data_IF_553420619239
#
_entry.id   IF_553420619239
#
_cell.length_a   1.000
_cell.length_b   1.000
_cell.length_c   1.000
_cell.angle_alpha   90.00
_cell.angle_beta   90.00
_cell.angle_gamma   90.00
#
_symmetry.space_group_name_H-M   'P 1'
#
loop_
_entity.id
_entity.type
_entity.pdbx_description
1 polymer ?
#
# COMPACT_ATOMS: atom_id res chain seq x y z
N UNK A 1 -11.49 -15.56 11.71
CA UNK A 1 -10.34 -15.83 12.48
C UNK A 1 -9.66 -15.06 11.28
N UNK A 2 -9.02 -13.75 11.34
CA UNK A 2 -8.21 -12.93 10.40
C UNK A 2 -6.83 -14.11 10.28
N UNK A 3 -6.79 -14.66 8.61
CA UNK A 3 -6.11 -15.43 8.91
C UNK A 3 -4.83 -14.25 8.13
N UNK A 4 -4.57 -12.97 8.02
CA UNK A 4 -4.08 -12.41 7.73
C UNK A 4 -2.52 -11.98 8.03
N UNK A 5 -1.40 -12.83 7.31
CA UNK A 5 -0.40 -12.37 7.84
C UNK A 5 0.42 -10.81 8.29
N UNK A 6 0.97 -10.20 9.15
CA UNK A 6 2.00 -9.06 9.37
C UNK A 6 2.93 -8.83 8.29
N UNK A 7 3.24 -8.21 7.66
CA UNK A 7 4.68 -8.25 7.02
C UNK A 7 5.22 -7.28 7.39
N UNK A 8 6.95 -6.91 8.02
CA UNK A 8 7.28 -5.53 7.82
C UNK A 8 7.88 -5.54 6.51
N UNK A 9 8.37 -4.06 6.19
CA UNK A 9 9.19 -3.75 4.99
C UNK A 9 10.08 -4.36 4.77
N UNK A 10 10.70 -5.04 5.60
CA UNK A 10 12.35 -5.87 5.36
C UNK A 10 11.85 -6.87 4.58
N UNK A 11 10.81 -7.55 5.23
CA UNK A 11 9.95 -9.05 4.53
C UNK A 11 8.78 -8.77 3.57
N UNK A 12 8.58 -7.77 2.88
CA UNK A 12 8.28 -7.72 1.88
C UNK A 12 9.51 -7.69 0.57
N UNK A 13 10.05 -6.63 0.95
CA UNK A 13 11.75 -7.07 0.34
C UNK A 13 12.06 -8.46 0.39
N UNK A 14 12.56 -9.11 0.91
CA UNK A 14 12.72 -10.55 1.14
C UNK A 14 11.74 -11.62 -0.17
N UNK A 15 10.39 -11.22 0.40
CA UNK A 15 9.49 -11.83 -0.22
C UNK A 15 9.96 -11.57 -2.11
N UNK A 16 9.72 -10.36 -2.14
CA UNK A 16 10.36 -9.40 -3.81
C UNK A 16 11.27 -10.00 -3.94
N UNK A 17 12.56 -10.60 -3.26
CA UNK A 17 13.32 -11.23 -4.05
C UNK A 17 13.28 -12.34 -4.26
N UNK A 18 12.43 -12.63 -3.55
CA UNK A 18 12.49 -14.73 -3.80
C UNK A 18 11.64 -14.81 -4.90
N UNK A 19 10.13 -14.25 -4.98
CA UNK A 19 9.91 -13.81 -6.14
C UNK A 19 10.11 -13.45 -7.65
N UNK A 20 11.09 -12.72 -7.79
CA UNK A 20 12.29 -12.42 -8.90
C UNK A 20 12.01 -11.03 -9.23
N UNK A 21 10.65 -10.03 -8.71
CA UNK A 21 10.05 -8.88 -9.19
C UNK A 21 10.41 -7.80 -7.76
N UNK A 22 10.44 -6.37 -7.94
CA UNK A 22 10.47 -5.14 -7.02
C UNK A 22 8.80 -5.06 -6.60
N UNK A 23 9.03 -4.44 -5.43
CA UNK A 23 7.81 -3.78 -4.56
C UNK A 23 7.26 -2.71 -5.51
N UNK A 24 6.16 -2.29 -6.33
CA UNK A 24 5.60 -1.44 -6.92
C UNK A 24 5.05 -0.64 -6.52
N UNK A 25 5.74 -0.03 -5.09
CA UNK A 25 5.28 0.97 -4.50
C UNK A 25 6.17 1.49 -3.48
N UNK A 26 6.45 2.26 -2.56
CA UNK A 26 7.05 2.80 -1.72
C UNK A 26 7.22 2.38 -0.44
N UNK A 27 8.48 2.07 0.17
CA UNK A 27 8.48 1.65 1.47
C UNK A 27 8.74 2.33 2.41
N UNK A 28 8.17 2.53 3.43
CA UNK A 28 7.74 3.64 4.66
C UNK A 28 9.42 3.37 5.39
N UNK A 29 9.78 2.31 5.49
CA UNK A 29 10.82 2.16 6.58
C UNK A 29 12.67 1.87 5.65
N UNK A 30 12.57 1.19 4.35
CA UNK A 30 13.55 0.82 3.50
C UNK A 30 13.64 2.03 2.36
N UNK A 31 15.23 2.73 2.84
CA UNK A 31 15.46 3.20 1.35
C UNK A 31 15.68 2.33 -0.11
N UNK A 32 15.09 3.34 -0.85
CA UNK A 32 15.43 2.15 -2.42
C UNK A 32 16.50 2.28 -2.61
N UNK A 33 17.70 2.18 -2.19
CA UNK A 33 19.09 2.03 -2.53
C UNK A 33 19.47 0.06 -2.75
N UNK A 34 20.00 -0.27 -3.35
CA UNK A 34 20.45 -1.35 -3.71
C UNK A 34 21.54 -2.21 -2.16
N UNK A 35 22.11 -1.03 -1.67
CA UNK A 35 22.65 -1.58 -0.43
C UNK A 35 21.15 -1.77 0.80
N UNK A 36 20.87 -0.72 0.70
CA UNK A 36 19.80 -0.72 2.13
C UNK A 36 18.68 -2.29 1.55
N UNK A 37 18.09 -2.71 0.47
CA UNK A 37 17.31 -3.12 -0.42
C UNK A 37 18.03 -5.09 -0.04
N UNK A 38 19.26 -5.02 -0.09
CA UNK A 38 19.90 -6.12 -0.05
C UNK A 38 19.94 -6.69 1.80
N UNK A 39 20.22 -5.51 2.72
CA UNK A 39 20.35 -5.76 3.96
C UNK A 39 18.87 -5.90 4.48
N UNK A 40 17.90 -5.62 3.71
CA UNK A 40 16.58 -5.41 4.31
C UNK A 40 15.96 -6.83 3.87
N UNK A 41 16.32 -7.48 2.49
CA UNK A 41 16.17 -8.72 2.13
C UNK A 41 16.63 -10.13 3.19
N UNK A 42 17.90 -9.52 3.67
CA UNK A 42 18.98 -10.60 4.30
C UNK A 42 18.02 -10.41 6.31
N UNK A 43 17.58 -9.48 6.72
CA UNK A 43 16.53 -9.23 8.11
C UNK A 43 15.00 -9.81 7.29
N UNK A 44 14.63 -9.84 6.38
CA UNK A 44 13.37 -10.39 5.98
C UNK A 44 12.98 -11.25 5.94
N UNK A 45 14.36 -12.20 5.20
CA UNK A 45 14.43 -13.48 5.23
C UNK A 45 14.41 -14.14 6.75
N UNK A 46 15.39 -14.31 7.25
CA UNK A 46 15.55 -14.77 8.47
C UNK A 46 14.34 -14.50 9.62
N UNK A 47 13.29 -13.20 9.15
CA UNK A 47 12.26 -13.04 10.00
C UNK A 47 11.05 -14.07 9.73
N UNK A 48 10.99 -14.38 8.28
CA UNK A 48 10.24 -14.88 7.89
C UNK A 48 10.44 -16.72 7.91
N UNK A 49 11.67 -16.89 7.61
CA UNK A 49 12.22 -18.08 8.28
C UNK A 49 11.86 -18.45 9.98
N UNK A 50 11.92 -17.83 10.69
CA UNK A 50 12.17 -18.20 11.73
C UNK A 50 10.63 -17.76 12.69
N UNK A 51 9.53 -17.39 12.01
CA UNK A 51 8.12 -16.97 11.42
C UNK A 51 7.33 -18.36 11.06
N UNK A 52 7.89 -19.21 10.23
CA UNK A 52 7.46 -20.08 9.99
C UNK A 52 6.64 -19.70 8.06
N UNK A 53 7.10 -18.29 7.62
CA UNK A 53 6.41 -18.16 7.02
C UNK A 53 6.66 -18.01 5.19
N UNK A 54 8.36 -18.52 5.97
CA UNK A 54 9.18 -18.84 4.08
C UNK A 54 9.25 -20.17 4.88
N UNK A 55 10.10 -21.20 3.49
CA UNK A 55 10.82 -22.32 3.61
C UNK A 55 11.17 -22.51 2.58
N UNK A 56 13.03 -23.21 2.91
CA UNK A 56 13.77 -23.32 1.90
C UNK A 56 13.29 -25.30 1.70
N UNK A 57 13.32 -25.34 0.11
CA UNK A 57 12.96 -26.54 -0.65
C UNK A 57 13.92 -27.22 -0.39
N UNK A 58 14.02 -28.40 -0.25
CA UNK A 58 15.24 -29.20 -0.07
C UNK A 58 15.82 -29.75 -1.46
N UNK A 59 14.48 -30.21 -2.96
CA UNK A 59 14.06 -30.70 -3.57
C UNK A 59 14.37 -29.30 -4.96
N UNK A 60 14.24 -28.19 -4.57
CA UNK A 60 14.59 -27.50 -5.60
C UNK A 60 15.31 -26.08 -5.19
N UNK A 61 16.12 -24.95 -5.30
CA UNK A 61 16.81 -24.47 -4.86
C UNK A 61 15.96 -23.22 -4.98
N UNK A 62 15.96 -22.60 -4.02
CA UNK A 62 15.30 -21.35 -3.71
C UNK A 62 14.54 -21.17 -2.11
N UNK A 63 13.77 -19.99 -2.00
CA UNK A 63 12.99 -20.13 -0.90
C UNK A 63 11.74 -20.16 -1.20
N UNK A 64 10.70 -20.69 -0.18
CA UNK A 64 9.47 -20.40 -0.96
C UNK A 64 8.72 -19.87 0.27
N UNK A 65 7.64 -18.79 -0.13
CA UNK A 65 6.70 -18.05 1.13
C UNK A 65 5.63 -19.61 0.91
N UNK A 66 4.84 -19.07 2.50
CA UNK A 66 3.97 -20.01 2.79
C UNK A 66 2.69 -19.79 1.84
N UNK A 67 1.93 -20.79 1.28
CA UNK A 67 0.91 -20.05 0.39
C UNK A 67 -0.12 -19.06 0.54
N UNK A 68 -0.30 -18.88 1.97
CA UNK A 68 -1.41 -18.12 2.54
C UNK A 68 -1.01 -16.57 1.94
N UNK A 69 0.48 -16.33 1.89
CA UNK A 69 0.96 -15.18 1.58
C UNK A 69 1.42 -15.29 -0.21
N UNK A 70 1.80 -15.73 -0.63
CA UNK A 70 2.16 -16.43 -1.98
C UNK A 70 1.32 -15.94 -2.72
N UNK A 71 -0.10 -16.78 -2.90
CA UNK A 71 -0.88 -16.41 -3.70
C UNK A 71 -1.46 -14.94 -3.49
N UNK A 72 -1.66 -13.85 -2.57
CA UNK A 72 -2.04 -12.82 -2.57
C UNK A 72 -0.77 -12.16 -2.66
N UNK A 73 0.46 -11.72 -2.51
CA UNK A 73 1.88 -11.19 -3.03
C UNK A 73 1.71 -11.31 -4.66
N UNK A 74 1.74 -12.65 -4.79
CA UNK A 74 1.95 -12.62 -6.39
C UNK A 74 0.67 -11.91 -7.27
N UNK A 75 -0.73 -12.19 -6.97
CA UNK A 75 -1.65 -11.10 -7.27
C UNK A 75 -1.43 -9.95 -7.18
N UNK A 76 -0.87 -8.97 -5.95
CA UNK A 76 -0.70 -7.66 -5.84
C UNK A 76 0.51 -7.39 -6.70
N UNK A 77 1.00 -8.28 -7.22
CA UNK A 77 2.73 -8.03 -7.89
C UNK A 77 2.17 -7.87 -10.07
N UNK A 78 1.46 -8.76 -9.79
CA UNK A 78 0.74 -9.29 -11.47
C UNK A 78 -0.15 -7.87 -11.74
N UNK A 79 -0.34 -7.11 -10.78
CA UNK A 79 -1.93 -6.00 -10.93
C UNK A 79 -1.06 -5.01 -11.89
N UNK A 80 -1.43 -4.75 -13.09
CA UNK A 80 -1.41 -3.39 -13.80
C UNK A 80 -2.04 -2.01 -13.38
N UNK A 81 -3.37 -2.87 -12.35
CA UNK A 81 -4.14 -1.22 -12.40
C UNK A 81 -3.76 -1.21 -10.49
N UNK A 82 -3.55 0.17 -9.88
CA UNK A 82 -3.67 0.19 -8.89
C UNK A 82 -4.30 1.46 -8.48
N UNK A 83 -4.98 1.28 -7.05
CA UNK A 83 -5.65 2.48 -6.50
C UNK A 83 -4.69 2.38 -5.22
N UNK A 84 -4.39 4.05 -5.08
CA UNK A 84 -3.74 4.24 -3.46
C UNK A 84 -3.72 5.07 -2.92
N UNK A 85 -4.00 5.19 -1.94
CA UNK A 85 -4.13 6.40 -1.13
C UNK A 85 -2.65 6.06 0.59
N UNK A 86 -2.25 7.72 0.94
CA UNK A 86 -0.91 7.80 1.36
C UNK A 86 -0.89 9.11 2.26
N UNK A 87 -0.48 8.88 3.46
CA UNK A 87 0.20 10.26 4.01
C UNK A 87 1.69 10.48 3.48
N UNK A 88 1.29 11.75 2.93
CA UNK A 88 2.57 12.61 2.58
C UNK A 88 2.57 14.39 2.87
N UNK A 89 3.91 14.64 3.38
CA UNK A 89 3.97 15.95 3.70
C UNK A 89 3.42 16.93 2.71
N UNK A 90 2.71 18.11 3.10
CA UNK A 90 1.37 19.24 2.31
C UNK A 90 2.44 19.61 1.36
N UNK A 91 3.79 19.39 1.66
CA UNK A 91 5.11 20.31 0.84
C UNK A 91 5.15 19.28 -0.09
N UNK A 92 5.15 18.34 -0.64
CA UNK A 92 6.04 16.93 -1.58
C UNK A 92 5.18 16.05 -1.32
N UNK A 93 4.07 16.03 -2.28
CA UNK A 93 2.91 14.74 -2.47
C UNK A 93 3.72 13.32 -2.87
N UNK A 94 5.02 13.68 -3.71
CA UNK A 94 5.40 12.92 -3.78
C UNK A 94 6.68 11.25 -3.07
N UNK A 95 6.31 11.94 -1.40
CA UNK A 95 7.19 11.60 -0.21
C UNK A 95 5.84 10.15 0.12
N UNK A 96 6.08 8.86 0.56
CA UNK A 96 5.39 8.41 1.55
C UNK A 96 5.65 8.82 2.73
N UNK A 97 5.60 9.36 3.45
CA UNK A 97 5.83 10.18 4.86
C UNK A 97 5.03 9.29 6.11
N UNK A 98 4.12 8.51 6.16
CA UNK A 98 3.13 7.80 6.95
C UNK A 98 2.35 6.23 6.10
N UNK A 99 1.30 6.27 7.28
CA UNK A 99 0.30 4.83 6.41
C UNK A 99 0.09 4.98 5.34
N UNK A 100 -0.07 4.32 4.85
CA UNK A 100 -0.65 3.88 3.26
C UNK A 100 -1.96 2.92 3.08
N UNK A 101 -2.47 3.05 1.87
CA UNK A 101 -3.54 1.84 1.81
C UNK A 101 -3.36 1.89 0.38
N UNK A 102 -2.81 0.37 -0.30
CA UNK A 102 -2.70 0.20 -1.97
C UNK A 102 -3.77 -1.16 -2.17
N UNK A 103 -4.70 -0.74 -3.35
CA UNK A 103 -5.94 -1.55 -3.56
C UNK A 103 -4.89 -2.19 -5.04
N UNK A 104 -4.51 -3.41 -5.77
CA UNK A 104 -4.50 -3.94 -6.90
C UNK A 104 -5.30 -4.78 -7.46
N UNK A 105 -5.97 -4.25 -8.85
CA UNK A 105 -6.98 -5.01 -9.53
C UNK A 105 -6.34 -6.47 -9.47
N UNK A 106 -7.22 -7.57 -9.59
CA UNK A 106 -7.08 -8.89 -10.00
C UNK A 106 -7.87 -9.37 -10.83
N UNK A 107 -8.12 -10.25 -11.23
CA UNK A 107 -9.35 -11.02 -12.49
C UNK A 107 -10.49 -11.25 -11.68
N UNK A 108 -10.05 -11.47 -10.15
CA UNK A 108 -12.00 -12.08 -9.31
C UNK A 108 -11.88 -10.89 -8.56
N UNK A 109 -11.35 -9.53 -8.30
CA UNK A 109 -11.47 -8.73 -7.59
C UNK A 109 -10.59 -7.67 -7.31
N UNK A 110 -10.39 -8.14 -6.19
CA UNK A 110 -8.62 -6.71 -5.33
C UNK A 110 -8.38 -7.37 -4.72
N UNK A 111 -7.05 -7.31 -4.56
CA UNK A 111 -5.63 -7.62 -3.40
C UNK A 111 -5.20 -6.05 -2.82
N UNK A 112 -5.47 -5.94 -1.29
CA UNK A 112 -5.23 -4.39 -0.34
C UNK A 112 -4.42 -5.09 0.38
N UNK A 113 -3.16 -3.89 0.13
CA UNK A 113 -2.02 -3.58 1.17
C UNK A 113 -2.66 -2.45 1.77
N UNK A 114 -2.65 -2.78 3.36
CA UNK A 114 -2.63 -2.05 4.32
C UNK A 114 -1.41 -1.69 4.87
N UNK A 115 -0.35 -0.68 4.92
CA UNK A 115 0.70 -0.30 5.33
C UNK A 115 0.56 0.75 6.41
N UNK A 116 1.22 0.49 7.97
CA UNK A 116 1.41 1.45 8.83
C UNK A 116 2.60 2.43 8.79
N UNK A 117 3.10 3.63 9.22
CA UNK A 117 4.01 4.63 8.96
C UNK A 117 5.30 3.48 9.88
N UNK A 118 4.95 2.83 10.48
CA UNK A 118 6.39 1.98 10.66
C UNK A 118 6.55 0.60 9.80
N UNK A 119 6.28 0.58 8.55
CA UNK A 119 6.37 -0.76 7.85
C UNK A 119 5.63 -1.75 7.98
N UNK A 120 4.51 -2.13 8.29
CA UNK A 120 3.93 -3.01 8.62
C UNK A 120 3.05 -2.85 8.18
N UNK A 121 2.99 -3.97 7.24
CA UNK A 121 2.01 -4.36 6.01
C UNK A 121 1.14 -5.58 6.47
N UNK A 122 -0.29 -5.54 5.77
CA UNK A 122 -1.37 -6.67 6.18
C UNK A 122 -1.79 -6.63 4.38
N UNK A 123 -1.31 -7.51 3.66
CA UNK A 123 -2.36 -8.06 2.10
C UNK A 123 -3.73 -9.08 2.71
N UNK A 124 -4.78 -8.68 1.84
CA UNK A 124 -5.77 -9.48 1.69
C UNK A 124 -6.75 -9.03 0.30
N UNK A 125 -7.26 -10.15 0.38
CA UNK A 125 -8.25 -10.11 -0.57
C UNK A 125 -9.19 -9.44 -0.80
N UNK A 126 -10.01 -8.88 -1.36
CA UNK A 126 -11.03 -7.82 -0.70
C UNK A 126 -12.07 -7.83 -2.79
N UNK A 127 -13.65 -7.78 -1.91
CA UNK A 127 -14.40 -7.13 -2.70
C UNK A 127 -13.91 -5.40 -3.67
N UNK A 128 -14.74 -5.09 -4.36
CA UNK A 128 -14.33 -3.38 -4.78
C UNK A 128 -15.07 -3.00 -4.00
N UNK A 129 -16.12 -3.17 -3.36
CA UNK A 129 -16.64 -1.96 -2.40
C UNK A 129 -15.87 -2.19 -0.99
N UNK A 130 -15.40 -3.40 -0.82
CA UNK A 130 -14.20 -3.26 0.28
C UNK A 130 -12.69 -2.36 0.16
N UNK A 131 -12.46 -2.70 -0.84
CA UNK A 131 -11.17 -2.15 -1.21
C UNK A 131 -11.40 -0.84 -1.91
N UNK A 132 -12.60 0.06 -2.16
CA UNK A 132 -13.03 1.39 -2.14
C UNK A 132 -12.93 1.96 -0.80
N UNK A 133 -13.48 1.01 0.00
CA UNK A 133 -13.91 1.41 1.29
C UNK A 133 -12.63 1.74 1.96
N UNK A 134 -11.26 0.70 1.52
CA UNK A 134 -9.95 0.99 2.45
C UNK A 134 -9.35 2.01 1.96
N UNK A 135 -9.22 2.24 0.91
CA UNK A 135 -8.45 3.84 0.29
C UNK A 135 -9.41 4.78 0.78
N UNK A 136 -10.59 4.73 0.73
CA UNK A 136 -11.61 6.27 1.21
C UNK A 136 -11.21 6.25 2.48
N UNK A 137 -10.83 5.02 3.28
CA UNK A 137 -10.99 5.50 4.86
C UNK A 137 -9.74 6.45 5.66
N UNK A 138 -8.55 6.48 4.99
CA UNK A 138 -7.76 7.43 4.92
C UNK A 138 -7.50 8.57 4.72
N UNK A 139 -8.07 8.99 3.49
CA UNK A 139 -9.25 9.92 2.79
C UNK A 139 -9.79 10.93 3.64
N UNK A 140 -11.17 10.02 4.00
CA UNK A 140 -12.26 10.13 5.02
C UNK A 140 -11.51 10.89 6.39
N UNK A 141 -11.03 10.28 7.19
CA UNK A 141 -10.09 10.76 8.13
C UNK A 141 -9.42 11.92 7.96
N UNK A 142 -9.03 11.74 6.97
CA UNK A 142 -7.76 13.24 6.90
C UNK A 142 -8.56 14.38 6.53
N UNK A 143 -9.90 14.62 5.19
CA UNK A 143 -10.38 15.16 5.49
C UNK A 143 -11.39 15.55 6.71
N UNK A 144 -11.62 14.90 7.08
CA UNK A 144 -12.59 14.96 8.38
C UNK A 144 -12.25 15.90 9.53
N UNK A 145 -9.94 15.86 9.11
CA UNK A 145 -8.97 16.29 10.42
C UNK A 145 -9.72 15.40 11.77
N UNK A 146 -9.57 14.18 11.76
CA UNK A 146 -9.36 12.66 12.72
C UNK A 146 -8.43 11.77 12.35
N UNK A 147 -7.64 12.44 11.40
CA UNK A 147 -6.37 11.39 10.86
C UNK A 147 -5.37 11.98 12.24
N UNK A 148 -5.13 12.80 12.43
CA UNK A 148 -4.35 13.93 13.11
C UNK A 148 -5.10 14.56 14.85
N UNK A 149 -3.80 14.66 15.46
CA UNK A 149 -4.98 15.53 16.64
C UNK A 149 -4.25 16.61 16.88
N UNK A 150 -3.24 17.11 16.42
CA UNK A 150 -2.88 18.89 16.60
C UNK A 150 -3.19 19.23 15.27
N UNK A 151 -2.86 20.24 15.66
CA UNK A 151 -3.58 21.20 14.38
C UNK A 151 -2.35 21.75 13.41
N UNK A 152 -1.15 21.62 13.94
CA UNK A 152 0.31 22.05 13.38
C UNK A 152 0.39 20.29 12.28
N UNK A 153 -0.11 19.27 13.09
CA UNK A 153 0.07 18.21 11.99
C UNK A 153 -1.05 17.88 10.62
N UNK A 154 -2.07 18.46 11.21
CA UNK A 154 -3.13 18.88 10.67
C UNK A 154 -3.18 19.61 8.79
N UNK A 155 -2.15 20.76 9.34
CA UNK A 155 -1.23 21.36 7.74
C UNK A 155 -0.24 21.24 7.30
N UNK A 156 0.77 20.28 8.10
CA UNK A 156 1.76 19.60 8.03
C UNK A 156 1.47 18.33 6.84
N UNK A 157 0.55 17.58 6.89
CA UNK A 157 0.33 16.35 6.49
C UNK A 157 -1.10 16.44 5.50
N UNK A 158 -1.14 15.77 4.59
CA UNK A 158 -2.04 15.55 3.43
C UNK A 158 -2.62 13.97 3.37
N UNK A 159 -3.28 13.66 2.93
CA UNK A 159 -3.43 12.17 2.43
C UNK A 159 -3.74 12.64 0.82
N UNK A 160 -2.73 11.75 -0.16
CA UNK A 160 -2.71 11.46 -1.43
C UNK A 160 -3.55 10.05 -1.88
N UNK A 161 -4.27 10.75 -2.83
CA UNK A 161 -5.00 9.11 -3.46
C UNK A 161 -4.09 9.45 -4.94
N UNK A 162 -3.82 8.62 -5.44
CA UNK A 162 -3.06 8.47 -6.61
C UNK A 162 -4.15 6.97 -7.27
N UNK A 163 -4.00 7.19 -8.84
CA UNK A 163 -4.83 6.39 -9.60
C UNK A 163 -4.21 6.43 -11.36
N UNK A 164 -3.33 5.72 -11.92
CA UNK A 164 -2.32 5.81 -12.68
C UNK A 164 -1.56 7.25 -12.88
N UNK A 165 -1.38 8.47 -13.38
CA UNK A 165 -1.30 9.38 -13.47
C UNK A 165 -1.97 10.93 -12.05
N UNK A 166 -3.19 10.30 -12.25
CA UNK A 166 -4.00 10.77 -11.40
C UNK A 166 -3.76 11.39 -10.02
N UNK A 167 -3.84 12.45 -9.78
CA UNK A 167 -3.42 12.49 -7.68
C UNK A 167 -4.39 13.36 -7.13
N UNK A 168 -5.02 12.96 -6.59
CA UNK A 168 -5.87 14.01 -5.61
C UNK A 168 -5.03 14.15 -4.05
N UNK A 169 -4.94 15.16 -3.53
CA UNK A 169 -4.08 15.74 -2.02
C UNK A 169 -5.58 16.20 -1.63
N UNK A 170 -5.68 15.95 -0.45
CA UNK A 170 -6.66 15.98 0.80
C UNK A 170 -6.43 16.52 1.93
N UNK A 171 -6.55 17.42 2.22
CA UNK A 171 -5.74 17.92 3.80
C UNK A 171 -7.77 17.55 4.73
N UNK A 172 -7.43 18.80 6.25
CA UNK A 172 -8.67 18.83 6.62
C UNK A 172 -8.85 19.53 6.01
N UNK A 173 -10.57 19.41 5.64
CA UNK A 173 -11.64 20.62 4.74
C UNK A 173 -11.34 21.01 3.39
N UNK A 174 -9.85 20.73 2.99
CA UNK A 174 -9.53 20.85 1.57
C UNK A 174 -9.06 20.30 0.82
N UNK A 175 -8.87 20.05 -0.75
CA UNK A 175 -8.74 18.98 -1.85
C UNK A 175 -8.19 20.03 -3.10
N UNK A 176 -7.54 19.31 -3.44
CA UNK A 176 -6.90 19.75 -4.71
C UNK A 176 -6.21 18.55 -5.88
N UNK A 177 -5.88 18.58 -6.95
CA UNK A 177 -5.29 17.73 -7.98
C UNK A 177 -6.22 17.39 -8.97
N UNK A 178 -6.24 16.49 -9.59
CA UNK A 178 -6.61 16.03 -10.86
C UNK A 178 -7.63 14.67 -10.86
N UNK A 179 -8.59 14.44 -11.50
CA UNK A 179 -9.50 13.46 -11.59
C UNK A 179 -9.58 13.65 -13.47
N UNK A 180 -9.15 12.52 -13.99
CA UNK A 180 -9.30 12.18 -15.51
C UNK A 180 -8.71 13.46 -16.31
N UNK A 181 -7.97 13.95 -15.63
CA UNK A 181 -6.54 14.55 -15.61
C UNK A 181 -7.16 16.29 -15.90
N UNK A 182 -8.55 16.63 -14.93
CA UNK A 182 -9.03 17.55 -14.76
C UNK A 182 -8.75 18.30 -13.48
N UNK A 183 -8.66 19.52 -13.33
CA UNK A 183 -8.43 19.88 -11.93
C UNK A 183 -9.92 19.49 -11.13
N UNK A 184 -9.51 19.47 -9.62
CA UNK A 184 -10.24 18.83 -8.60
C UNK A 184 -9.92 19.87 -7.51
N UNK A 185 -11.24 20.53 -7.00
CA UNK A 185 -11.14 21.05 -5.70
C UNK A 185 -12.47 20.92 -4.89
N UNK A 186 -12.57 19.54 -5.31
CA UNK A 186 -14.42 19.50 -3.98
C UNK A 186 -13.92 17.88 -3.52
N UNK A 187 -14.35 17.71 -2.26
CA UNK A 187 -14.28 16.27 -1.92
C UNK A 187 -15.48 15.39 -2.32
N UNK A 188 -15.44 14.54 -3.26
CA UNK A 188 -16.26 13.42 -4.12
C UNK A 188 -16.45 12.18 -3.78
N UNK A 189 -16.22 11.48 -2.51
CA UNK A 189 -16.07 10.20 -2.16
C UNK A 189 -16.89 9.17 -3.59
N UNK A 190 -17.83 9.37 -4.29
CA UNK A 190 -18.66 8.65 -4.97
C UNK A 190 -17.59 8.58 -6.24
N UNK A 191 -16.78 9.83 -6.74
CA UNK A 191 -15.85 9.73 -7.90
C UNK A 191 -14.79 8.32 -7.64
N UNK A 192 -14.23 8.61 -6.55
CA UNK A 192 -13.19 7.37 -6.37
C UNK A 192 -13.84 6.09 -6.37
N UNK A 193 -14.98 5.84 -5.42
CA UNK A 193 -15.57 4.61 -5.58
C UNK A 193 -15.91 4.01 -6.64
N UNK A 194 -16.18 5.19 -7.77
CA UNK A 194 -16.12 5.02 -9.35
C UNK A 194 -15.02 3.88 -9.89
N UNK A 195 -13.85 4.52 -9.50
CA UNK A 195 -12.35 3.99 -9.97
C UNK A 195 -12.73 2.36 -9.64
N UNK A 196 -13.08 1.47 -8.62
CA UNK A 196 -13.10 0.36 -8.39
C UNK A 196 -14.53 -0.44 -8.85
N UNK A 197 -15.17 0.38 -9.67
CA UNK A 197 -16.43 -0.18 -9.76
C UNK A 197 -16.49 -0.21 -11.50
N UNK A 198 -15.82 -0.36 -12.26
CA UNK A 198 -16.07 -0.97 -13.63
C UNK A 198 -15.65 -2.69 -14.06
N UNK A 199 -16.63 -3.82 -14.42
CA UNK A 199 -16.01 -4.60 -14.96
C UNK A 199 -17.69 -4.74 -16.13
#
# INVERSE_FOLDING_TARGET
MDDTALLTDDEIVALCAADGRPWPIGLSTVAATPEELARAGMRGMRSLMVRRLARADADRPGMRPHEMIADDLAAFLDSEHRVGAYIAPASDHSVLGGASVTAAQTPDGWVVDTTTAAGVHALRPASAEDAAAAVLGLAEHTYDGTAFTEEDERAAWVCVIRDGSDLIAIGHGSVSGTVDGKPTDRWDPAAIRALFGAL
#
